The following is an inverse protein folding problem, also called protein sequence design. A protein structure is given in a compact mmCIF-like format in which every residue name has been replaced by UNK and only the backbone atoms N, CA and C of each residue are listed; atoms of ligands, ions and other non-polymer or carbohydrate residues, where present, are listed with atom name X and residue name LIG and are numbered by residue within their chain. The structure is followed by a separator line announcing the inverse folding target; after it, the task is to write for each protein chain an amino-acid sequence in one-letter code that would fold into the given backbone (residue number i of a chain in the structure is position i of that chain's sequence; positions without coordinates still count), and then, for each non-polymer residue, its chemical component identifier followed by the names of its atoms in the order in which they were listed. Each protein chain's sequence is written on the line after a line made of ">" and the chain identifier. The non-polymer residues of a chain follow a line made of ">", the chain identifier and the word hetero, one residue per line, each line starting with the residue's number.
data_IF_729218131786
#
_entry.id   IF_729218131786
#
_cell.length_a   1.000
_cell.length_b   1.000
_cell.length_c   1.000
_cell.angle_alpha   90.00
_cell.angle_beta   90.00
_cell.angle_gamma   90.00
#
_symmetry.space_group_name_H-M   'P 1'
#
loop_
_entity.id
_entity.type
_entity.pdbx_description
1 polymer ?
#
# COMPACT_ATOMS: atom_id res chain seq x y z
N UNK A 1 -13.04 -11.12 23.22
CA UNK A 1 -12.93 -9.86 22.49
C UNK A 1 -13.69 -9.51 21.17
N UNK A 2 -14.52 -8.65 20.88
CA UNK A 2 -15.37 -8.46 19.99
C UNK A 2 -14.85 -8.44 18.50
N UNK A 3 -15.40 -9.07 17.56
CA UNK A 3 -14.70 -9.06 16.49
C UNK A 3 -14.85 -7.72 15.78
N UNK A 4 -13.73 -6.81 15.63
CA UNK A 4 -13.55 -5.54 15.35
C UNK A 4 -13.51 -6.03 13.89
N UNK A 5 -14.16 -5.00 13.39
CA UNK A 5 -14.46 -4.68 11.99
C UNK A 5 -12.47 -4.86 11.49
N UNK A 6 -12.23 -5.54 10.27
CA UNK A 6 -10.91 -5.65 9.94
C UNK A 6 -10.03 -4.45 9.14
N UNK A 7 -11.42 -3.90 8.53
CA UNK A 7 -11.17 -2.82 7.53
C UNK A 7 -11.11 -1.69 9.04
N UNK A 8 -11.22 -1.86 10.36
CA UNK A 8 -11.37 -0.99 11.58
C UNK A 8 -9.77 -0.83 11.76
N UNK A 9 -9.32 -2.41 12.12
CA UNK A 9 -8.16 -2.71 11.76
C UNK A 9 -6.73 -2.27 11.15
N UNK A 10 -7.27 -2.62 9.88
CA UNK A 10 -6.25 -2.00 8.92
C UNK A 10 -6.14 -0.21 8.83
N UNK A 11 -7.14 0.30 9.40
CA UNK A 11 -6.51 1.50 9.25
C UNK A 11 -6.02 2.16 10.32
N UNK A 12 -5.48 1.70 11.44
CA UNK A 12 -4.68 1.70 12.45
C UNK A 12 -3.31 1.62 11.81
N UNK A 13 -2.87 0.83 10.80
CA UNK A 13 -1.59 0.65 10.16
C UNK A 13 -0.64 2.20 9.93
N UNK A 14 0.42 1.77 10.19
CA UNK A 14 1.10 3.03 9.87
C UNK A 14 2.37 2.61 8.65
N UNK A 15 1.93 3.57 7.39
CA UNK A 15 2.75 3.65 6.43
C UNK A 15 4.20 3.62 6.35
N UNK A 16 4.71 4.20 7.44
CA UNK A 16 6.49 3.80 8.09
C UNK A 16 6.38 2.45 8.53
N UNK A 17 5.99 1.71 8.59
CA UNK A 17 5.96 0.00 9.21
C UNK A 17 6.09 -1.08 7.82
N UNK A 18 6.91 -1.87 8.34
CA UNK A 18 7.31 -3.11 7.18
C UNK A 18 6.35 -4.22 7.63
N UNK A 19 5.47 -4.91 6.90
CA UNK A 19 5.17 -5.68 6.89
C UNK A 19 5.73 -7.29 6.63
N UNK A 20 5.33 -8.15 8.05
CA UNK A 20 6.08 -9.55 6.92
C UNK A 20 4.51 -10.04 6.45
N UNK A 21 5.27 -10.80 5.49
CA UNK A 21 4.03 -12.24 5.49
C UNK A 21 4.69 -13.71 5.41
N UNK A 22 3.98 -14.24 6.09
CA UNK A 22 4.22 -15.86 5.67
C UNK A 22 3.32 -16.77 5.64
N UNK A 23 3.61 -17.97 5.37
CA UNK A 23 2.97 -19.16 4.96
C UNK A 23 2.65 -20.04 6.28
N UNK A 24 1.45 -20.33 6.58
CA UNK A 24 0.93 -21.60 7.40
C UNK A 24 0.77 -22.78 7.07
N UNK A 25 2.07 -23.96 7.71
CA UNK A 25 1.67 -24.98 7.11
C UNK A 25 0.00 -25.33 8.00
N UNK A 26 -0.44 -26.47 7.56
CA UNK A 26 -1.82 -26.61 8.56
C UNK A 26 -1.48 -27.06 9.79
N UNK A 27 0.10 -27.64 10.14
CA UNK A 27 0.02 -28.09 11.52
C UNK A 27 0.03 -26.83 12.92
N UNK A 28 0.62 -26.10 12.01
CA UNK A 28 0.59 -24.20 12.70
C UNK A 28 -0.60 -23.88 13.12
N UNK A 29 -2.01 -23.99 12.51
CA UNK A 29 -2.98 -23.49 12.30
C UNK A 29 -4.33 -24.30 13.98
N UNK A 30 -3.54 -25.24 14.01
CA UNK A 30 -4.39 -26.15 15.23
C UNK A 30 -3.96 -25.80 16.39
N UNK A 31 -2.68 -25.26 16.67
CA UNK A 31 -1.65 -25.11 18.06
C UNK A 31 -1.52 -23.60 17.99
N UNK A 32 -2.96 -23.25 18.94
CA UNK A 32 -2.36 -21.93 20.12
C UNK A 32 -1.59 -22.15 21.11
N UNK A 33 -0.12 -21.63 20.83
CA UNK A 33 0.71 -21.25 21.21
C UNK A 33 2.21 -21.11 20.71
N UNK A 34 2.60 -19.94 21.20
CA UNK A 34 4.30 -20.00 20.73
C UNK A 34 5.10 -19.89 19.76
N UNK A 35 4.86 -21.09 18.85
CA UNK A 35 6.22 -21.74 17.76
C UNK A 35 5.48 -21.24 15.81
N UNK A 36 4.76 -20.09 15.97
CA UNK A 36 4.84 -19.72 14.51
C UNK A 36 6.18 -19.06 13.93
N UNK A 37 6.83 -19.09 14.02
CA UNK A 37 8.43 -18.64 14.00
C UNK A 37 9.12 -19.84 12.84
N UNK A 38 8.58 -21.26 13.12
CA UNK A 38 9.73 -22.42 11.92
C UNK A 38 9.36 -22.25 10.49
N UNK A 39 10.23 -21.35 9.64
CA UNK A 39 10.20 -21.17 8.15
C UNK A 39 9.72 -22.12 7.57
N UNK A 40 9.55 -21.61 6.50
CA UNK A 40 9.95 -22.07 5.00
C UNK A 40 9.85 -21.15 3.96
N UNK A 41 8.57 -20.22 4.21
CA UNK A 41 8.68 -19.20 3.17
C UNK A 41 8.17 -17.82 4.09
N UNK A 42 9.55 -17.07 3.93
CA UNK A 42 8.90 -15.17 4.64
C UNK A 42 9.25 -14.38 3.29
N UNK A 43 8.40 -13.10 3.64
CA UNK A 43 8.74 -11.96 2.59
C UNK A 43 8.54 -10.87 3.71
N UNK A 44 9.49 -10.46 3.52
CA UNK A 44 9.78 -9.25 4.52
C UNK A 44 9.75 -8.02 3.45
N UNK A 45 8.17 -7.17 3.80
CA UNK A 45 8.03 -6.08 2.42
C UNK A 45 8.49 -4.75 3.11
N UNK A 46 9.05 -4.10 2.07
CA UNK A 46 9.24 -2.42 2.52
C UNK A 46 7.58 -1.54 2.40
N UNK A 47 7.97 -0.38 3.39
CA UNK A 47 6.71 0.40 3.11
C UNK A 47 6.27 0.72 1.94
N UNK A 48 6.50 1.14 0.65
CA UNK A 48 5.47 1.20 -0.11
C UNK A 48 4.87 0.08 -0.75
N UNK A 49 5.44 -1.52 -0.88
CA UNK A 49 4.87 -2.58 -1.17
C UNK A 49 3.97 -2.57 0.38
N UNK A 50 4.09 -2.22 1.49
CA UNK A 50 3.79 -2.57 2.34
C UNK A 50 2.00 -2.12 2.44
N UNK A 51 1.93 -0.41 1.76
CA UNK A 51 0.83 0.27 1.70
C UNK A 51 -0.14 -0.67 0.04
N UNK A 52 0.70 -1.37 -0.52
CA UNK A 52 0.18 -2.51 -1.59
C UNK A 52 -0.83 -3.46 -0.90
N UNK A 53 -0.27 -4.22 0.14
CA UNK A 53 -0.59 -4.88 0.79
C UNK A 53 -1.79 -4.87 1.45
N UNK A 54 -1.93 -3.83 2.67
CA UNK A 54 -2.71 -2.82 3.34
C UNK A 54 -3.77 -2.65 1.62
N UNK A 55 -3.96 -2.10 0.94
CA UNK A 55 -5.26 -1.80 -0.27
C UNK A 55 -5.69 -3.53 -0.68
N UNK A 56 -4.91 -4.20 -0.72
CA UNK A 56 -4.58 -5.85 -1.18
C UNK A 56 -6.03 -6.46 0.04
N UNK A 57 -5.44 -6.43 1.25
CA UNK A 57 -6.30 -6.74 2.12
C UNK A 57 -7.61 -5.83 2.19
N UNK A 58 -7.94 -4.62 2.33
CA UNK A 58 -8.82 -3.79 2.20
C UNK A 58 -9.87 -4.13 1.30
N UNK A 59 -9.69 -4.25 -0.27
CA UNK A 59 -10.13 -4.89 -1.33
C UNK A 59 -10.81 -6.71 -0.87
N UNK A 60 -9.67 -7.54 -0.25
CA UNK A 60 -10.42 -8.45 -0.06
C UNK A 60 -11.72 -8.53 0.84
N UNK A 61 -11.61 -7.80 2.01
CA UNK A 61 -12.90 -7.70 2.65
C UNK A 61 -12.79 -8.40 3.86
N UNK A 62 -13.85 -9.03 3.62
CA UNK A 62 -14.11 -10.01 4.77
C UNK A 62 -14.00 -11.71 4.82
N UNK A 63 -13.14 -12.05 3.74
CA UNK A 63 -11.89 -13.05 3.12
C UNK A 63 -10.96 -12.93 4.43
N UNK A 64 -11.14 -11.94 4.94
CA UNK A 64 -9.51 -11.63 5.71
C UNK A 64 -10.09 -11.70 7.27
N UNK A 65 -8.85 -12.68 8.28
CA UNK A 65 -9.70 -12.94 9.15
C UNK A 65 -8.34 -12.22 10.15
N UNK A 66 -8.80 -12.13 11.72
CA UNK A 66 -7.65 -11.27 12.44
C UNK A 66 -7.73 -13.18 13.68
N UNK A 67 -6.80 -13.25 13.40
CA UNK A 67 -6.33 -14.32 14.21
C UNK A 67 -6.28 -13.81 15.92
N UNK A 68 -5.24 -13.05 15.47
CA UNK A 68 -4.49 -12.56 17.30
C UNK A 68 -4.12 -11.34 17.33
N UNK A 69 -3.85 -10.81 18.33
CA UNK A 69 -2.82 -9.66 18.56
C UNK A 69 -1.51 -9.95 19.60
N UNK A 70 -0.22 -9.55 19.05
CA UNK A 70 0.86 -9.75 19.42
C UNK A 70 1.23 -8.54 19.71
N UNK A 71 1.92 -8.19 21.50
CA UNK A 71 2.11 -6.96 21.75
C UNK A 71 3.58 -6.69 21.36
N UNK A 72 3.93 -5.39 21.11
CA UNK A 72 4.92 -4.96 20.24
C UNK A 72 5.40 -3.64 21.14
N UNK A 73 6.11 -3.74 22.07
CA UNK A 73 6.06 -2.53 22.50
C UNK A 73 4.91 -2.04 23.25
N UNK A 74 4.98 -0.16 23.96
CA UNK A 74 4.33 0.15 24.81
C UNK A 74 2.89 0.28 23.91
N UNK A 75 2.92 1.28 22.93
CA UNK A 75 1.91 1.59 21.72
C UNK A 75 1.81 0.99 20.81
N UNK A 76 2.70 -0.38 20.52
CA UNK A 76 2.30 -1.10 19.19
C UNK A 76 1.44 -2.41 19.17
N UNK A 77 0.82 -2.67 18.42
CA UNK A 77 0.36 -4.49 18.67
C UNK A 77 0.54 -4.63 16.97
N UNK A 78 1.47 -5.73 16.87
CA UNK A 78 0.87 -6.52 15.50
C UNK A 78 -0.28 -7.43 15.30
N UNK A 79 -1.34 -7.10 14.64
CA UNK A 79 -2.45 -8.08 14.32
C UNK A 79 -1.41 -9.10 13.35
N UNK A 80 -1.98 -10.39 13.58
CA UNK A 80 -1.83 -11.61 12.46
C UNK A 80 -3.11 -11.51 11.73
N UNK A 81 -3.30 -11.33 10.81
CA UNK A 81 -4.15 -11.43 9.78
C UNK A 81 -4.14 -12.60 8.55
N UNK A 82 -5.39 -13.45 8.55
CA UNK A 82 -4.87 -14.69 7.84
C UNK A 82 -5.61 -14.34 6.30
N UNK A 83 -5.21 -15.02 5.04
CA UNK A 83 -6.59 -14.72 3.91
C UNK A 83 -6.24 -15.86 3.30
N UNK A 84 -7.19 -16.78 3.04
CA UNK A 84 -7.65 -17.51 1.54
C UNK A 84 -6.63 -17.22 0.35
N UNK A 85 -5.65 -18.00 -0.04
CA UNK A 85 -4.43 -17.66 -0.92
C UNK A 85 -4.62 -17.09 -2.57
N UNK A 86 -5.90 -18.12 -2.61
CA UNK A 86 -6.69 -18.30 -4.05
C UNK A 86 -7.50 -16.58 -3.84
N UNK A 87 -8.38 -16.73 -3.44
CA UNK A 87 -8.88 -15.22 -3.36
C UNK A 87 -7.77 -13.91 -3.15
N UNK A 88 -6.92 -13.94 -2.55
CA UNK A 88 -5.70 -12.95 -2.84
C UNK A 88 -5.53 -12.76 -3.72
N UNK A 89 -5.10 -13.55 -4.64
CA UNK A 89 -4.68 -14.00 -5.83
C UNK A 89 -5.85 -13.31 -7.04
N UNK A 90 -6.83 -13.57 -6.82
CA UNK A 90 -7.66 -12.76 -7.75
C UNK A 90 -8.09 -11.32 -7.37
N UNK A 91 -8.08 -10.71 -6.18
CA UNK A 91 -8.14 -9.42 -5.70
C UNK A 91 -6.64 -9.07 -6.41
N UNK A 92 -5.60 -9.56 -6.84
CA UNK A 92 -4.69 -9.12 -6.92
C UNK A 92 -4.48 -8.72 -8.74
N UNK A 93 -5.30 -9.99 -9.44
CA UNK A 93 -5.42 -9.55 -10.81
C UNK A 93 -5.81 -8.58 -11.26
N UNK A 94 -7.40 -8.32 -10.20
CA UNK A 94 -8.47 -7.37 -10.38
C UNK A 94 -7.38 -5.71 -10.75
N UNK A 95 -6.53 -5.67 -9.08
CA UNK A 95 -5.61 -4.62 -9.08
C UNK A 95 -4.69 -4.43 -10.34
N UNK A 96 -3.92 -6.00 -11.03
CA UNK A 96 -3.00 -5.49 -12.29
C UNK A 96 -4.23 -4.99 -13.53
N UNK A 97 -5.13 -5.43 -13.52
CA UNK A 97 -5.88 -5.16 -14.88
C UNK A 97 -6.45 -3.68 -14.97
N UNK A 98 -6.41 -2.94 -13.27
CA UNK A 98 -6.75 -1.30 -13.10
C UNK A 98 -5.19 -0.68 -13.25
N UNK A 99 -4.11 -1.29 -13.09
CA UNK A 99 -2.84 -0.45 -13.07
C UNK A 99 -2.84 0.25 -11.80
N UNK A 100 -3.39 0.10 -10.52
CA UNK A 100 -2.76 0.66 -9.65
C UNK A 100 -2.16 0.23 -8.49
N UNK A 101 -1.15 0.61 -8.06
CA UNK A 101 0.18 0.14 -6.97
C UNK A 101 0.66 1.41 -6.59
N UNK A 102 1.35 2.12 -5.36
CA UNK A 102 1.73 2.43 -5.08
C UNK A 102 3.57 2.03 -5.00
N UNK A 103 3.93 1.39 -4.48
CA UNK A 103 5.13 0.31 -5.20
C UNK A 103 6.05 0.34 -6.48
N UNK A 104 5.07 0.79 -7.50
CA UNK A 104 5.42 0.34 -9.07
C UNK A 104 5.56 -0.61 -9.53
N UNK A 105 5.58 -1.13 -10.87
CA UNK A 105 5.46 -2.15 -11.44
C UNK A 105 6.31 -2.99 -11.28
N UNK A 106 7.44 -2.84 -10.80
CA UNK A 106 8.54 -3.84 -10.20
C UNK A 106 8.05 -4.46 -8.85
N UNK A 107 8.23 -3.79 -7.82
CA UNK A 107 8.01 -4.53 -6.52
C UNK A 107 6.61 -5.07 -6.69
N UNK A 108 5.50 -4.58 -6.90
CA UNK A 108 4.50 -5.39 -7.41
C UNK A 108 4.18 -6.51 -8.23
N UNK A 109 5.39 -6.69 -9.28
CA UNK A 109 5.76 -7.98 -9.83
C UNK A 109 5.95 -9.04 -8.73
N UNK A 110 7.42 -8.83 -8.11
CA UNK A 110 7.92 -9.53 -7.10
C UNK A 110 6.48 -9.55 -6.13
N UNK A 111 5.34 -8.96 -5.63
CA UNK A 111 4.73 -9.87 -4.90
C UNK A 111 3.51 -10.60 -5.24
N UNK A 112 3.71 -10.23 -6.53
CA UNK A 112 2.56 -11.58 -7.15
C UNK A 112 3.57 -12.69 -8.06
N UNK A 113 5.00 -12.77 -7.95
CA UNK A 113 5.71 -13.82 -8.12
C UNK A 113 5.80 -14.65 -6.98
N UNK A 114 5.83 -13.75 -5.69
CA UNK A 114 5.68 -14.23 -4.00
C UNK A 114 4.27 -15.22 -4.01
N UNK A 115 3.24 -14.73 -4.15
CA UNK A 115 2.02 -14.80 -4.03
C UNK A 115 1.75 -16.28 -4.60
N UNK A 116 1.97 -16.28 -5.97
CA UNK A 116 2.02 -17.17 -7.54
C UNK A 116 2.81 -18.67 -6.63
N UNK A 117 4.00 -18.37 -6.01
CA UNK A 117 4.58 -19.40 -5.63
C UNK A 117 4.11 -20.49 -4.53
N UNK A 118 3.56 -18.92 -3.46
CA UNK A 118 3.20 -19.91 -2.01
C UNK A 118 1.64 -20.43 -2.38
N UNK A 119 1.28 -19.99 -3.33
CA UNK A 119 -0.02 -20.89 -3.88
C UNK A 119 0.07 -22.50 -3.76
N UNK A 120 1.29 -22.70 -4.27
CA UNK A 120 1.59 -24.07 -4.67
C UNK A 120 1.87 -24.71 -3.30
N UNK A 121 2.00 -24.45 -2.07
CA UNK A 121 2.70 -24.59 -0.91
C UNK A 121 1.61 -24.41 0.17
N UNK A 122 0.59 -23.16 -0.03
CA UNK A 122 -0.02 -23.49 0.97
C UNK A 122 -1.50 -22.53 0.69
N UNK A 123 -2.54 -22.77 1.51
CA UNK A 123 -3.89 -22.21 1.00
C UNK A 123 -4.29 -20.97 1.68
N UNK A 124 -3.71 -20.91 2.94
CA UNK A 124 -3.96 -19.81 3.56
C UNK A 124 -2.65 -18.66 3.98
N UNK A 125 -2.49 -17.84 3.66
CA UNK A 125 -1.07 -16.53 4.34
C UNK A 125 -1.60 -16.00 4.86
N UNK A 126 -0.53 -15.33 6.03
CA UNK A 126 -0.45 -14.74 6.99
C UNK A 126 0.05 -13.77 7.40
N UNK A 127 -0.67 -12.34 7.33
CA UNK A 127 0.24 -10.99 7.53
C UNK A 127 0.19 -10.62 8.54
N UNK A 128 1.40 -10.42 9.38
CA UNK A 128 1.84 -9.51 10.50
C UNK A 128 1.99 -8.45 10.25
N UNK A 129 0.74 -7.42 10.75
CA UNK A 129 0.69 -6.05 10.49
C UNK A 129 1.03 -5.33 11.57
N UNK A 130 1.75 -4.54 11.52
CA UNK A 130 2.16 -3.87 12.35
C UNK A 130 1.12 -2.41 12.63
N UNK A 131 0.32 -2.33 14.28
CA UNK A 131 -0.60 -1.27 14.09
C UNK A 131 -0.10 -0.24 15.64
N UNK A 132 -0.71 1.18 15.41
CA UNK A 132 -0.10 2.05 16.18
C UNK A 132 -1.75 2.38 16.80
N UNK A 133 -1.33 1.94 18.32
CA UNK A 133 -2.81 2.41 19.00
C UNK A 133 -2.27 3.61 19.51
N UNK A 134 -3.91 4.10 19.50
CA UNK A 134 -4.13 5.43 20.38
C UNK A 134 -4.04 6.31 19.49
N UNK A 135 -3.68 6.67 18.31
CA UNK A 135 -3.72 7.10 17.19
C UNK A 135 -5.53 7.14 16.64
N UNK A 136 -5.52 7.78 15.98
CA UNK A 136 -7.71 8.29 15.10
C UNK A 136 -6.81 7.46 13.94
N UNK A 137 -7.99 6.97 13.19
CA UNK A 137 -8.36 6.19 12.40
C UNK A 137 -7.14 7.04 11.16
N UNK A 138 -6.56 6.37 10.44
CA UNK A 138 -5.90 6.75 9.11
C UNK A 138 -6.66 7.82 8.54
N UNK A 139 -6.54 9.32 7.83
CA UNK A 139 -6.93 10.09 7.31
C UNK A 139 -6.33 10.31 5.74
N UNK A 140 -6.07 9.61 5.17
CA UNK A 140 -5.47 10.02 3.61
C UNK A 140 -6.00 11.35 2.72
N UNK A 141 -5.11 11.99 2.70
CA UNK A 141 -5.56 12.90 1.46
C UNK A 141 -4.60 12.74 0.03
N UNK A 142 -5.06 13.36 -1.03
CA UNK A 142 -4.41 13.83 -1.66
C UNK A 142 -4.01 15.13 -2.40
N UNK A 143 -2.43 15.62 -2.26
CA UNK A 143 -2.34 17.05 -2.52
C UNK A 143 -1.94 16.44 -4.25
N UNK A 144 -2.49 17.46 -5.34
CA UNK A 144 -1.29 17.42 -6.34
C UNK A 144 -1.40 19.28 -7.01
N UNK A 145 -0.41 19.29 -7.82
CA UNK A 145 -0.67 20.15 -8.13
C UNK A 145 -0.64 20.59 -9.89
N UNK A 146 -1.48 21.50 -10.41
CA UNK A 146 -1.64 21.94 -11.73
C UNK A 146 -0.28 22.52 -12.45
N UNK A 147 -0.39 22.48 -13.98
CA UNK A 147 1.03 22.54 -14.46
C UNK A 147 0.88 24.04 -14.25
N UNK A 148 -0.13 25.24 -13.57
CA UNK A 148 -0.36 26.42 -13.45
C UNK A 148 0.11 26.82 -12.22
N UNK A 149 0.39 25.73 -11.58
CA UNK A 149 1.24 26.03 -10.21
C UNK A 149 -0.17 26.14 -9.09
N UNK A 150 -1.27 26.03 -9.86
CA UNK A 150 -2.67 25.90 -8.59
C UNK A 150 -2.24 24.48 -7.93
N UNK A 151 -2.13 24.49 -6.60
CA UNK A 151 -2.15 23.01 -5.51
C UNK A 151 -3.80 23.44 -4.91
N UNK A 152 -4.00 22.03 -5.04
CA UNK A 152 -5.51 21.50 -4.73
C UNK A 152 -4.97 20.10 -3.76
N UNK A 153 -6.09 19.98 -3.25
CA UNK A 153 -6.05 18.91 -2.21
C UNK A 153 -7.77 18.15 -1.88
N UNK A 154 -7.44 17.27 -1.95
CA UNK A 154 -8.68 16.06 -2.07
C UNK A 154 -8.43 14.51 -0.72
N UNK A 155 -9.80 14.95 -0.14
CA UNK A 155 -9.97 13.89 1.22
C UNK A 155 -10.03 12.59 0.63
N UNK A 156 -9.62 11.41 0.70
CA UNK A 156 -10.24 10.01 0.62
C UNK A 156 -10.24 9.48 1.69
N UNK A 157 -11.15 8.16 1.72
CA UNK A 157 -11.63 7.25 2.68
C UNK A 157 -10.44 6.37 3.11
N UNK A 158 -10.04 6.00 2.47
CA UNK A 158 -9.35 4.49 2.04
C UNK A 158 -8.25 4.38 0.95
N UNK A 159 -6.78 3.96 0.88
CA UNK A 159 -6.04 3.55 0.05
C UNK A 159 -6.16 3.44 -1.03
N UNK A 160 -7.62 2.47 -1.33
CA UNK A 160 -7.87 1.57 -2.91
C UNK A 160 -8.57 3.26 -3.54
N UNK A 161 -9.54 4.25 -2.34
CA UNK A 161 -10.00 5.38 -3.24
C UNK A 161 -8.52 6.37 -3.69
N UNK A 162 -7.64 6.37 -2.44
CA UNK A 162 -6.54 7.67 -2.97
C UNK A 162 -5.82 6.50 -4.44
N UNK A 163 -5.50 5.02 -4.71
CA UNK A 163 -4.76 4.90 -6.05
C UNK A 163 -5.69 5.20 -6.90
N UNK A 164 -7.02 5.30 -7.41
CA UNK A 164 -8.19 5.54 -7.80
C UNK A 164 -7.56 6.90 -8.64
N UNK A 165 -7.58 7.71 -7.51
CA UNK A 165 -7.79 9.17 -7.40
C UNK A 165 -6.23 9.76 -8.13
N UNK A 166 -5.11 9.34 -7.89
CA UNK A 166 -3.87 9.21 -7.95
C UNK A 166 -3.45 8.98 -9.74
N UNK A 167 -4.32 7.54 -10.23
CA UNK A 167 -4.57 7.30 -11.33
C UNK A 167 -5.29 8.25 -12.67
N UNK A 168 -6.65 8.66 -11.97
CA UNK A 168 -7.27 10.22 -12.73
C UNK A 168 -6.27 11.13 -12.65
N UNK A 169 -5.84 11.56 -11.89
CA UNK A 169 -4.72 12.74 -11.92
C UNK A 169 -3.14 12.60 -12.25
N UNK A 170 -3.04 11.50 -12.86
CA UNK A 170 -1.54 10.88 -13.51
C UNK A 170 -1.57 11.54 -15.03
N UNK A 171 -2.10 13.36 -15.21
CA UNK A 171 -2.37 13.19 -16.77
C UNK A 171 -1.71 14.43 -16.98
N UNK A 172 -2.17 14.94 -18.23
CA UNK A 172 -1.37 15.93 -18.98
C UNK A 172 -0.87 17.53 -18.04
N UNK A 173 -2.42 17.47 -17.44
CA UNK A 173 -1.95 19.01 -16.80
C UNK A 173 -1.68 18.90 -15.17
N UNK A 174 -1.57 18.22 -14.68
CA UNK A 174 -0.76 18.29 -13.61
C UNK A 174 0.92 17.58 -13.82
N UNK A 175 1.11 18.30 -12.71
CA UNK A 175 2.80 17.81 -12.51
C UNK A 175 3.45 17.13 -11.07
N UNK A 176 2.92 17.55 -9.88
CA UNK A 176 3.30 16.70 -8.84
C UNK A 176 1.73 16.21 -8.50
N UNK A 177 1.66 15.13 -7.52
CA UNK A 177 1.01 14.50 -6.63
C UNK A 177 1.52 13.83 -5.70
N UNK A 178 0.96 13.89 -4.04
CA UNK A 178 1.65 13.43 -3.00
C UNK A 178 -0.01 12.68 -2.20
N UNK A 179 0.38 11.56 -1.47
CA UNK A 179 -0.49 11.22 -0.91
C UNK A 179 0.09 11.46 0.92
N UNK A 180 -0.94 12.06 1.58
CA UNK A 180 -0.69 12.35 3.17
C UNK A 180 -1.23 11.19 4.17
N UNK A 181 -0.49 10.89 4.86
CA UNK A 181 -1.67 10.14 5.91
C UNK A 181 -1.62 11.03 6.83
N UNK A 182 -2.43 11.49 7.31
CA UNK A 182 -2.66 12.17 8.98
C UNK A 182 -1.92 13.21 8.76
N UNK A 183 -1.54 13.84 7.76
CA UNK A 183 -0.93 15.34 7.73
C UNK A 183 0.49 14.61 7.34
N UNK A 184 1.18 13.72 7.26
CA UNK A 184 2.58 13.14 7.04
C UNK A 184 2.93 12.99 5.68
N UNK A 185 3.08 13.21 4.68
CA UNK A 185 3.79 12.74 3.42
C UNK A 185 4.16 11.35 3.45
N UNK A 186 3.47 10.84 2.11
CA UNK A 186 3.97 9.38 2.65
C UNK A 186 4.73 8.64 1.18
N UNK A 187 4.28 9.03 0.28
CA UNK A 187 4.50 8.99 -1.47
C UNK A 187 4.37 10.27 -2.06
N UNK A 188 4.93 10.38 -3.29
CA UNK A 188 5.36 11.72 -4.30
C UNK A 188 5.63 10.75 -5.45
N UNK A 189 4.72 11.73 -6.72
CA UNK A 189 5.10 11.71 -7.95
C UNK A 189 4.89 12.88 -8.41
N UNK A 190 6.43 12.88 -9.35
CA UNK A 190 6.49 14.46 -10.25
C UNK A 190 6.27 13.63 -11.53
N UNK A 191 5.84 14.68 -12.32
CA UNK A 191 5.78 14.34 -14.45
C UNK A 191 6.90 14.94 -14.17
N UNK A 192 7.48 14.08 -15.79
CA UNK A 192 8.68 14.27 -16.61
C UNK A 192 8.62 16.00 -17.66
N UNK A 193 9.14 17.26 -17.10
CA UNK A 193 9.13 17.97 -17.39
C UNK A 193 9.22 18.30 -19.04
N UNK A 194 9.39 17.36 -20.04
CA UNK A 194 9.87 17.49 -21.28
C UNK A 194 8.16 17.57 -21.85
N UNK A 195 7.96 18.39 -22.83
CA UNK A 195 7.11 18.70 -24.14
C UNK A 195 6.07 17.53 -24.31
N UNK A 196 5.09 17.24 -23.52
CA UNK A 196 4.12 16.15 -24.70
C UNK A 196 4.57 14.97 -23.56
N UNK A 197 5.19 15.33 -22.45
CA UNK A 197 5.82 13.47 -22.16
C UNK A 197 4.34 13.20 -20.74
N UNK A 198 3.96 12.30 -20.54
CA UNK A 198 2.85 11.97 -19.81
C UNK A 198 4.23 10.51 -18.87
N UNK A 199 5.10 10.57 -18.54
CA UNK A 199 5.98 10.14 -17.89
C UNK A 199 5.85 10.71 -16.18
N UNK A 200 5.50 9.80 -15.50
CA UNK A 200 5.83 10.29 -14.12
C UNK A 200 6.66 9.08 -13.21
N UNK A 201 7.14 10.06 -12.78
CA UNK A 201 8.34 8.82 -11.49
C UNK A 201 8.44 9.36 -10.04
N UNK A 202 8.33 8.29 -9.21
CA UNK A 202 8.45 8.34 -7.64
C UNK A 202 9.59 8.93 -7.29
N UNK A 203 9.28 10.20 -6.31
CA UNK A 203 9.83 10.82 -5.32
C UNK A 203 10.02 10.66 -4.42
N UNK A 204 11.17 10.93 -3.37
CA UNK A 204 10.95 10.88 -2.26
C UNK A 204 9.81 12.02 -1.91
N UNK A 205 9.04 11.84 -0.55
CA UNK A 205 7.99 12.79 -0.52
C UNK A 205 8.59 14.04 -0.08
N UNK A 206 9.89 14.15 0.60
CA UNK A 206 11.11 14.86 1.58
C UNK A 206 11.76 15.50 0.66
N UNK A 207 12.07 15.11 -0.75
CA UNK A 207 12.77 15.89 -1.68
C UNK A 207 12.87 17.27 -2.60
N UNK A 208 13.31 17.81 -2.87
CA UNK A 208 13.20 19.09 -3.62
C UNK A 208 11.55 18.88 -4.42
N UNK A 209 10.84 19.85 -4.34
CA UNK A 209 10.09 19.96 -5.41
C UNK A 209 9.72 21.32 -6.44
N UNK A 210 9.21 20.99 -7.24
CA UNK A 210 8.96 22.63 -7.90
C UNK A 210 7.79 23.02 -7.37
N UNK A 211 7.62 24.32 -7.46
CA UNK A 211 6.87 25.03 -6.86
C UNK A 211 6.36 26.57 -7.91
N UNK A 212 5.17 26.57 -8.09
CA UNK A 212 4.81 27.20 -9.44
C UNK A 212 4.25 26.41 -10.41
N UNK A 213 4.20 27.37 -11.53
CA UNK A 213 4.32 27.22 -13.22
C UNK A 213 5.14 26.18 -13.41
N UNK A 214 4.70 25.22 -14.34
CA UNK A 214 5.83 24.39 -15.17
C UNK A 214 6.40 25.41 -16.19
N UNK A 215 8.02 25.74 -16.67
CA UNK A 215 7.87 26.39 -18.25
C UNK A 215 7.58 25.33 -18.91
N UNK A 216 7.28 26.26 -20.51
CA UNK A 216 6.99 25.25 -21.27
C UNK A 216 8.58 25.28 -21.95
N UNK A 217 9.04 23.96 -21.91
CA UNK A 217 10.26 23.43 -22.35
C UNK A 217 10.30 22.70 -23.74
N UNK A 218 10.63 23.30 -24.77
CA UNK A 218 10.09 22.41 -26.33
C UNK A 218 11.41 21.93 -26.86
N UNK A 219 11.88 20.51 -26.88
CA UNK A 219 12.91 20.15 -27.29
C UNK A 219 12.72 20.59 -29.28
N UNK A 220 13.56 21.32 -29.88
CA UNK A 220 13.85 21.69 -31.06
C UNK A 220 14.84 20.14 -31.53
N UNK A 221 14.25 19.62 -32.84
CA UNK A 221 14.67 18.67 -33.45
C UNK A 221 15.72 19.89 -34.33
N UNK A 222 17.26 20.09 -34.38
CA UNK A 222 18.25 20.27 -34.93
C UNK A 222 18.00 19.40 -36.29
#
# INVERSE_FOLDING_TARGET
>A
MKNRDVGEILSLFSSSSSITISTLTPVEYSNNESDFMTNSNKLIVNNEMALDIIMLLQLTGKDVQLIKFVKSGEHSKIAILTCNAINLKCIQSTIDKKGFYFSGKRQWSKLKNWIKETLNETSIICFHVPLVYGTKKNEYHIHYRKNTGEDLRIFTENLNECARNILKLKNLTNHMICVEENGERILRWDKEITFDSNKWKSCPPDEVEIIGKIPLIRKLKI
#
